data_IF_294881103625
#
_entry.id   IF_294881103625
#
_cell.length_a   1.000
_cell.length_b   1.000
_cell.length_c   1.000
_cell.angle_alpha   90.00
_cell.angle_beta   90.00
_cell.angle_gamma   90.00
#
_symmetry.space_group_name_H-M   'P 1'
#
loop_
_entity.id
_entity.type
_entity.pdbx_description
1 polymer ?
#
# COMPACT_ATOMS: atom_id res chain seq x y z
N UNK A 1 14.16 -23.29 -19.82
CA UNK A 1 13.23 -22.59 -18.90
C UNK A 1 13.29 -23.89 -17.84
N UNK A 2 12.92 -25.17 -17.85
CA UNK A 2 13.18 -26.47 -17.01
C UNK A 2 13.95 -26.73 -16.33
N UNK A 3 15.79 -26.83 -17.09
CA UNK A 3 16.83 -26.87 -16.72
C UNK A 3 17.52 -25.53 -15.50
N UNK A 4 16.60 -24.73 -15.58
CA UNK A 4 17.11 -23.14 -14.91
C UNK A 4 16.20 -23.47 -13.27
N UNK A 5 15.14 -24.00 -13.72
CA UNK A 5 14.30 -24.16 -12.42
C UNK A 5 14.76 -25.56 -11.59
N UNK A 6 15.11 -26.66 -12.48
CA UNK A 6 15.56 -28.36 -11.19
C UNK A 6 16.74 -27.21 -11.17
N UNK A 7 17.67 -26.55 -11.96
CA UNK A 7 19.38 -25.87 -11.01
C UNK A 7 18.78 -25.01 -9.73
N UNK A 8 17.53 -24.18 -9.61
CA UNK A 8 17.32 -23.44 -8.12
C UNK A 8 17.19 -25.00 -7.35
N UNK A 9 16.09 -25.80 -7.81
CA UNK A 9 15.52 -27.03 -6.99
C UNK A 9 16.83 -27.81 -6.46
N UNK A 10 17.69 -28.01 -7.18
CA UNK A 10 18.76 -28.59 -6.70
C UNK A 10 20.11 -28.04 -6.01
N UNK A 11 20.02 -26.64 -6.46
CA UNK A 11 21.23 -25.57 -5.56
C UNK A 11 20.13 -25.20 -3.79
N UNK A 12 18.88 -25.48 -4.02
CA UNK A 12 18.01 -25.16 -2.12
C UNK A 12 17.83 -26.54 -1.62
N UNK A 13 18.06 -27.90 -2.47
CA UNK A 13 18.44 -28.93 -1.08
C UNK A 13 19.90 -29.17 -0.56
N UNK A 14 20.85 -28.41 -0.82
CA UNK A 14 22.41 -27.77 -0.06
C UNK A 14 21.93 -27.33 0.79
N UNK A 15 21.11 -26.32 0.88
CA UNK A 15 21.40 -25.06 1.48
C UNK A 15 20.61 -25.32 3.17
N UNK A 16 21.03 -25.32 3.97
CA UNK A 16 20.24 -24.97 5.39
C UNK A 16 18.56 -24.39 5.83
N UNK A 17 18.01 -24.65 6.27
CA UNK A 17 16.77 -23.97 6.16
C UNK A 17 17.00 -23.19 7.53
N UNK A 18 16.88 -21.65 7.51
CA UNK A 18 17.16 -20.58 8.81
C UNK A 18 15.74 -20.44 9.43
N UNK A 19 14.74 -20.67 9.02
CA UNK A 19 13.32 -20.67 9.44
C UNK A 19 12.84 -21.93 9.04
N UNK A 20 12.51 -22.61 10.26
CA UNK A 20 12.06 -24.12 10.12
C UNK A 20 10.91 -24.07 10.09
N UNK A 21 10.08 -22.89 11.06
CA UNK A 21 8.80 -23.11 11.03
C UNK A 21 8.22 -22.05 11.00
N UNK A 22 7.89 -21.62 9.29
CA UNK A 22 8.03 -20.50 8.62
C UNK A 22 6.25 -20.49 7.59
N UNK A 23 5.72 -19.34 7.76
CA UNK A 23 4.70 -19.15 6.72
C UNK A 23 4.78 -18.09 5.75
N UNK A 24 4.43 -18.74 4.38
CA UNK A 24 4.53 -17.14 3.24
C UNK A 24 3.05 -16.93 3.20
N UNK A 25 2.88 -15.27 2.68
CA UNK A 25 1.70 -14.93 2.65
C UNK A 25 1.54 -14.07 1.14
N UNK A 26 1.00 -14.36 0.35
CA UNK A 26 0.72 -13.42 -0.53
C UNK A 26 -0.98 -13.06 -0.58
N UNK A 27 -0.33 -11.50 -0.12
CA UNK A 27 -1.98 -10.18 -0.30
C UNK A 27 -2.38 -10.05 -1.38
N UNK A 28 -4.01 -10.50 -1.77
CA UNK A 28 -4.39 -10.00 -2.67
C UNK A 28 -5.88 -8.86 -2.06
N UNK A 29 -6.43 -8.14 -2.42
CA UNK A 29 -7.63 -7.08 -2.44
C UNK A 29 -8.46 -7.88 -1.83
N UNK A 30 -8.98 -9.17 -1.95
CA UNK A 30 -10.10 -9.50 -1.11
C UNK A 30 -9.74 -10.96 -0.19
N UNK A 31 -8.44 -11.52 -0.77
CA UNK A 31 -8.23 -12.56 -0.42
C UNK A 31 -6.94 -13.22 -0.07
N UNK A 32 -6.22 -13.74 0.87
CA UNK A 32 -4.94 -13.51 1.45
C UNK A 32 -4.64 -15.14 1.26
N UNK A 33 -3.54 -15.33 0.94
CA UNK A 33 -3.22 -16.43 0.10
C UNK A 33 -2.06 -17.43 1.25
N UNK A 34 -2.27 -18.22 2.19
CA UNK A 34 -0.70 -18.60 3.04
C UNK A 34 -0.83 -20.31 2.91
N UNK A 35 0.98 -19.93 2.39
CA UNK A 35 1.46 -21.26 2.66
C UNK A 35 2.08 -21.76 4.02
N UNK A 36 2.22 -23.13 3.96
CA UNK A 36 3.09 -23.62 5.06
C UNK A 36 3.81 -24.91 4.34
N UNK A 37 4.85 -24.95 5.27
CA UNK A 37 5.84 -26.60 4.55
C UNK A 37 4.96 -27.42 4.96
N UNK A 38 4.92 -28.31 4.25
CA UNK A 38 3.82 -29.69 4.14
C UNK A 38 2.34 -29.49 4.22
N UNK A 39 1.79 -28.81 4.67
CA UNK A 39 0.37 -28.18 4.50
C UNK A 39 -0.29 -27.84 3.02
N UNK A 40 -1.40 -28.23 2.61
CA UNK A 40 -2.15 -27.36 2.07
C UNK A 40 -1.84 -26.05 1.67
N UNK A 41 -2.52 -24.95 0.83
CA UNK A 41 -1.96 -23.50 0.92
C UNK A 41 -3.71 -23.48 1.04
N UNK A 42 -4.20 -22.51 2.12
CA UNK A 42 -4.94 -22.07 2.39
C UNK A 42 -5.65 -21.04 2.33
N UNK A 43 -6.67 -19.88 1.75
CA UNK A 43 -7.12 -18.66 1.62
C UNK A 43 -7.87 -18.23 2.90
N UNK A 44 -7.85 -16.69 2.95
CA UNK A 44 -8.41 -16.00 4.09
C UNK A 44 -8.91 -14.98 3.61
N UNK A 45 -10.53 -14.71 4.08
CA UNK A 45 -10.84 -12.79 3.62
C UNK A 45 -10.07 -11.90 4.25
N UNK A 46 -10.00 -10.88 3.62
CA UNK A 46 -8.99 -9.82 3.96
C UNK A 46 -10.30 -8.82 5.41
N UNK A 47 -10.44 -9.67 6.43
CA UNK A 47 -11.35 -9.11 7.21
C UNK A 47 -10.59 -9.24 8.50
N UNK A 48 -10.51 -8.32 9.52
CA UNK A 48 -10.01 -8.79 10.82
C UNK A 48 -10.29 -9.92 11.42
N UNK A 49 -11.54 -10.43 11.54
CA UNK A 49 -11.90 -11.65 11.76
C UNK A 49 -11.32 -12.95 11.41
N UNK A 50 -10.75 -12.90 9.80
CA UNK A 50 -10.61 -13.78 9.52
C UNK A 50 -8.68 -13.93 9.45
N UNK A 51 -7.68 -12.81 9.54
CA UNK A 51 -7.08 -12.43 9.89
C UNK A 51 -6.47 -12.94 11.34
N UNK A 52 -7.14 -13.04 12.51
CA UNK A 52 -7.19 -13.72 13.88
C UNK A 52 -7.86 -15.32 13.44
N UNK A 53 -8.44 -15.90 12.76
CA UNK A 53 -8.58 -16.99 12.06
C UNK A 53 -7.19 -17.62 11.64
N UNK A 54 -6.86 -16.93 10.94
CA UNK A 54 -5.44 -17.47 10.31
C UNK A 54 -4.03 -17.31 11.07
N UNK A 55 -4.04 -16.72 12.29
CA UNK A 55 -2.89 -16.83 12.66
C UNK A 55 -3.04 -17.58 14.07
N UNK A 56 -4.41 -18.21 14.64
CA UNK A 56 -5.07 -19.08 15.49
C UNK A 56 -4.82 -21.12 14.94
N UNK A 57 -4.94 -21.00 13.16
CA UNK A 57 -4.26 -21.28 12.37
C UNK A 57 -2.72 -21.74 12.52
N UNK A 58 -2.26 -21.42 12.13
CA UNK A 58 -0.61 -20.82 12.43
C UNK A 58 0.18 -21.39 13.51
N UNK A 59 -0.36 -21.11 14.36
CA UNK A 59 -0.45 -21.25 16.04
C UNK A 59 -0.44 -22.73 16.22
N UNK A 60 -1.68 -23.57 15.84
CA UNK A 60 -1.96 -24.92 15.37
C UNK A 60 -0.73 -25.37 15.05
N UNK A 61 0.01 -25.02 13.79
CA UNK A 61 0.83 -25.55 12.94
C UNK A 61 1.96 -25.27 13.64
N UNK A 62 2.47 -24.85 14.61
CA UNK A 62 3.86 -23.97 15.60
C UNK A 62 4.28 -23.28 14.29
N UNK A 63 3.82 -22.32 13.41
CA UNK A 63 4.75 -21.74 13.49
C UNK A 63 5.31 -20.04 13.98
N UNK A 64 6.28 -20.08 13.83
CA UNK A 64 7.06 -18.56 14.50
C UNK A 64 6.98 -17.57 14.05
N UNK A 65 7.32 -18.14 12.30
CA UNK A 65 8.30 -16.79 11.53
C UNK A 65 6.94 -16.46 10.39
N UNK A 66 6.39 -15.51 9.80
CA UNK A 66 5.77 -14.91 8.79
C UNK A 66 6.44 -13.87 7.66
N UNK A 67 6.13 -14.52 6.53
CA UNK A 67 6.90 -13.37 5.13
C UNK A 67 5.41 -13.15 4.91
N UNK A 68 5.40 -11.81 4.59
CA UNK A 68 4.15 -11.37 3.82
C UNK A 68 4.98 -10.24 2.83
N UNK A 69 4.10 -9.92 1.30
CA UNK A 69 4.77 -9.42 0.46
C UNK A 69 4.01 -7.92 1.09
N UNK A 70 5.03 -6.67 0.60
CA UNK A 70 4.31 -5.55 0.89
C UNK A 70 3.20 -4.73 -0.36
N UNK A 71 2.33 -5.12 -0.64
CA UNK A 71 1.53 -4.83 -1.55
C UNK A 71 1.02 -4.18 -1.53
N UNK A 72 0.75 -2.85 -1.36
CA UNK A 72 -0.10 -1.39 -1.20
C UNK A 72 0.07 -1.12 0.28
N UNK A 73 -1.01 -1.16 0.70
CA UNK A 73 -1.68 -1.06 1.66
C UNK A 73 -2.28 -1.82 2.86
N UNK A 74 -2.63 -3.16 1.94
CA UNK A 74 -3.35 -4.06 2.30
C UNK A 74 -2.42 -5.06 3.81
N UNK A 75 -1.18 -4.78 3.33
CA UNK A 75 -0.34 -5.93 4.86
C UNK A 75 -0.53 -5.09 5.67
N UNK A 76 -1.22 -3.86 5.97
CA UNK A 76 -0.96 -3.16 7.43
C UNK A 76 -1.62 -4.05 8.68
N UNK A 77 -2.95 -3.73 8.04
CA UNK A 77 -3.40 -4.64 9.06
C UNK A 77 -3.37 -5.46 9.69
N UNK A 78 -3.24 -6.98 8.72
CA UNK A 78 -2.74 -8.10 8.87
C UNK A 78 -1.17 -8.22 9.67
N UNK A 79 -0.41 -7.39 8.99
CA UNK A 79 1.05 -7.20 9.81
C UNK A 79 0.54 -7.51 11.48
N UNK A 80 -0.53 -5.81 11.85
CA UNK A 80 -0.28 -5.81 12.94
C UNK A 80 -0.83 -6.76 13.79
N UNK A 81 -2.24 -7.61 13.41
CA UNK A 81 -2.57 -8.49 13.82
C UNK A 81 -1.96 -9.48 14.14
N UNK A 82 -0.65 -10.38 13.23
CA UNK A 82 -0.38 -11.06 13.33
C UNK A 82 0.99 -10.65 14.70
N UNK A 83 1.52 -9.29 14.60
CA UNK A 83 2.37 -9.35 15.50
C UNK A 83 2.02 -8.65 17.02
N UNK A 84 0.88 -8.68 16.82
CA UNK A 84 0.06 -8.52 18.31
C UNK A 84 -0.24 -10.11 18.70
N UNK A 85 -0.17 -11.26 17.78
CA UNK A 85 -0.32 -12.80 18.16
C UNK A 85 0.79 -13.01 18.76
N UNK A 86 1.65 -12.33 18.44
CA UNK A 86 3.42 -12.64 19.02
C UNK A 86 4.17 -13.23 17.39
N UNK A 87 3.77 -13.44 16.28
CA UNK A 87 5.01 -13.78 15.42
C UNK A 87 5.72 -12.89 14.89
N UNK A 88 7.10 -13.35 14.39
CA UNK A 88 7.84 -12.70 13.95
C UNK A 88 7.26 -12.26 12.52
N UNK A 89 7.15 -10.72 12.23
CA UNK A 89 6.60 -10.42 10.96
C UNK A 89 7.49 -9.92 9.92
N UNK A 90 7.88 -10.50 9.10
CA UNK A 90 9.38 -10.11 8.04
C UNK A 90 8.09 -9.50 6.88
N UNK A 91 8.20 -8.40 6.67
CA UNK A 91 7.71 -7.33 5.42
C UNK A 91 8.62 -7.89 4.36
N UNK A 92 8.17 -8.41 2.92
CA UNK A 92 9.37 -8.35 2.20
C UNK A 92 9.12 -7.57 0.79
N UNK A 93 10.01 -7.01 -0.03
CA UNK A 93 10.05 -6.51 -0.84
C UNK A 93 9.50 -7.18 -2.22
N UNK A 94 8.19 -6.46 -2.91
CA UNK A 94 7.73 -7.25 -4.29
C UNK A 94 8.96 -7.35 -5.05
N UNK A 95 10.03 -6.62 -5.14
CA UNK A 95 11.16 -7.00 -6.07
C UNK A 95 11.89 -7.87 -5.45
N UNK A 96 12.02 -8.25 -4.29
CA UNK A 96 12.90 -9.64 -4.29
C UNK A 96 11.91 -11.01 -4.02
N UNK A 97 11.23 -10.43 -4.95
CA UNK A 97 10.36 -12.32 -4.51
C UNK A 97 9.68 -12.19 -6.58
N UNK A 98 9.75 -10.99 -7.35
CA UNK A 98 9.43 -10.98 -8.31
C UNK A 98 10.57 -11.66 -9.71
N UNK A 99 11.14 -11.64 -9.24
CA UNK A 99 12.44 -11.73 -10.27
C UNK A 99 13.04 -13.50 -10.85
N UNK A 100 11.73 -14.13 -10.58
CA UNK A 100 11.50 -15.89 -11.46
C UNK A 100 10.89 -16.03 -12.50
N UNK A 101 10.88 -16.17 -13.59
CA UNK A 101 10.25 -16.44 -14.98
C UNK A 101 9.33 -17.60 -14.12
N UNK A 102 8.00 -17.84 -14.56
CA UNK A 102 7.08 -18.64 -14.62
C UNK A 102 5.75 -19.07 -13.49
N UNK A 103 5.67 -17.86 -12.97
CA UNK A 103 4.97 -17.71 -11.76
C UNK A 103 3.38 -17.16 -12.34
N UNK A 104 2.44 -18.02 -12.26
CA UNK A 104 0.89 -17.27 -12.89
C UNK A 104 -0.48 -17.54 -11.99
N UNK A 105 -0.33 -17.85 -10.57
CA UNK A 105 -0.91 -17.94 -9.38
C UNK A 105 -1.04 -17.55 -7.98
N UNK A 106 -1.37 -16.74 -7.17
CA UNK A 106 -1.68 -16.45 -6.05
C UNK A 106 -0.80 -17.58 -4.82
N UNK A 107 -1.58 -18.94 -5.10
CA UNK A 107 -1.19 -20.65 -4.60
C UNK A 107 0.02 -20.54 -4.94
N UNK A 108 1.24 -20.06 -5.77
CA UNK A 108 2.21 -20.32 -6.32
C UNK A 108 3.25 -19.45 -5.87
N UNK A 109 2.90 -17.69 -5.59
CA UNK A 109 3.53 -16.88 -5.18
C UNK A 109 3.68 -16.97 -3.47
N UNK A 110 2.96 -17.67 -2.54
CA UNK A 110 2.89 -17.67 -1.30
C UNK A 110 3.60 -19.15 -0.90
N UNK A 111 3.54 -19.92 -1.77
CA UNK A 111 4.22 -21.01 -1.67
C UNK A 111 5.96 -20.70 -1.43
N UNK A 112 6.08 -19.73 -3.29
CA UNK A 112 7.35 -19.11 -2.98
C UNK A 112 8.32 -18.68 -2.11
N UNK A 113 7.12 -17.30 -1.71
CA UNK A 113 7.62 -16.71 -0.40
C UNK A 113 8.24 -17.69 0.92
N UNK A 114 7.22 -18.30 0.88
CA UNK A 114 7.53 -19.49 2.17
C UNK A 114 8.97 -20.16 1.83
N UNK A 115 9.16 -20.90 0.79
CA UNK A 115 9.87 -21.62 0.57
C UNK A 115 11.81 -20.55 0.60
N UNK A 116 11.61 -19.30 0.09
CA UNK A 116 12.95 -18.37 -0.08
C UNK A 116 13.38 -17.64 1.28
N UNK A 117 11.55 -17.65 2.30
CA UNK A 117 11.64 -17.18 3.28
C UNK A 117 12.57 -18.01 4.24
N UNK A 118 12.07 -19.60 4.14
CA UNK A 118 12.39 -20.45 5.23
C UNK A 118 14.35 -20.70 4.91
N UNK A 119 14.73 -20.26 3.82
CA UNK A 119 16.00 -20.38 3.37
C UNK A 119 17.17 -19.08 3.49
N UNK A 120 15.89 -18.15 4.19
CA UNK A 120 16.45 -16.75 4.68
C UNK A 120 17.15 -15.73 3.28
N UNK A 121 16.95 -16.32 2.25
CA UNK A 121 17.05 -15.33 0.86
C UNK A 121 15.99 -14.42 0.36
N UNK A 122 15.35 -13.81 1.56
CA UNK A 122 14.06 -12.92 1.49
C UNK A 122 14.67 -11.51 2.50
N UNK A 123 15.39 -10.59 1.72
CA UNK A 123 15.58 -9.61 3.01
C UNK A 123 13.67 -8.61 3.72
N UNK A 124 14.22 -8.58 4.78
CA UNK A 124 13.09 -7.87 5.27
C UNK A 124 13.42 -6.45 5.53
N UNK A 125 11.91 -6.19 5.19
CA UNK A 125 12.02 -4.34 4.74
C UNK A 125 11.74 -3.52 6.05
N UNK A 126 12.07 -2.48 6.17
CA UNK A 126 11.73 -1.62 7.32
C UNK A 126 10.80 -1.20 7.51
N UNK A 127 10.20 -1.71 8.88
CA UNK A 127 8.90 -1.23 9.03
C UNK A 127 8.94 -0.30 10.02
N UNK A 128 8.02 1.37 10.39
CA UNK A 128 8.71 2.24 11.07
C UNK A 128 7.54 1.62 12.15
N UNK A 129 8.11 2.30 13.13
CA UNK A 129 7.25 2.11 14.82
C UNK A 129 5.96 2.91 14.48
N UNK A 130 4.68 2.55 14.71
CA UNK A 130 3.33 2.71 14.68
C UNK A 130 3.07 4.15 14.78
N UNK A 131 3.89 5.03 15.58
CA UNK A 131 3.52 6.49 16.04
C UNK A 131 3.92 7.26 14.27
N UNK A 132 5.68 6.20 13.99
CA UNK A 132 6.26 6.71 12.74
C UNK A 132 5.03 6.70 11.52
N UNK A 133 4.54 5.30 11.35
CA UNK A 133 3.53 5.13 10.64
C UNK A 133 2.18 5.87 10.30
N UNK A 134 1.92 6.64 11.28
CA UNK A 134 0.67 7.56 12.07
C UNK A 134 1.10 9.09 11.15
N UNK A 135 2.26 9.21 11.67
CA UNK A 135 3.00 10.68 11.72
C UNK A 135 2.90 10.67 9.70
N UNK A 136 3.38 9.66 9.17
CA UNK A 136 3.85 9.61 7.26
C UNK A 136 2.35 9.44 7.05
N UNK A 137 1.10 8.87 7.43
CA UNK A 137 -0.22 8.98 6.88
C UNK A 137 -0.68 10.35 7.30
N UNK A 138 -0.70 10.76 8.16
CA UNK A 138 -1.17 12.35 8.07
C UNK A 138 -0.26 13.86 7.71
N UNK A 139 0.83 13.35 6.94
CA UNK A 139 1.93 15.01 6.48
C UNK A 139 1.61 14.01 4.89
N UNK A 140 1.52 12.90 4.38
CA UNK A 140 0.72 12.32 2.88
C UNK A 140 -0.48 12.89 2.58
N UNK A 141 -1.60 12.68 3.42
CA UNK A 141 -2.79 13.53 3.56
C UNK A 141 -2.93 14.76 3.45
N UNK A 142 -1.84 15.70 4.45
CA UNK A 142 -1.73 16.99 4.24
C UNK A 142 -1.44 17.60 2.83
N UNK A 143 -0.66 16.79 2.38
CA UNK A 143 0.42 17.13 1.08
C UNK A 143 -0.68 16.85 0.06
N UNK A 144 -1.40 16.00 -0.09
CA UNK A 144 -2.83 15.27 -0.85
C UNK A 144 -4.21 16.55 -0.94
N UNK A 145 -4.15 16.69 0.15
CA UNK A 145 -5.20 18.05 0.57
C UNK A 145 -4.54 19.37 -0.49
N UNK A 146 -3.17 20.00 -0.09
CA UNK A 146 -2.68 20.82 -0.50
C UNK A 146 -2.91 20.43 -2.08
N UNK A 147 -2.41 19.46 -2.57
CA UNK A 147 -2.48 19.61 -4.12
C UNK A 147 -4.07 19.56 -4.97
N UNK A 148 -4.84 18.76 -3.75
CA UNK A 148 -6.48 18.60 -4.55
C UNK A 148 -6.70 21.00 -4.67
N UNK A 149 -6.45 21.31 -3.67
CA UNK A 149 -6.54 22.54 -3.30
C UNK A 149 -6.13 23.41 -4.25
N UNK A 150 -4.39 23.61 -4.79
CA UNK A 150 -4.30 24.03 -5.94
C UNK A 150 -5.06 23.67 -7.46
N UNK A 151 -4.95 22.31 -7.18
CA UNK A 151 -6.08 22.11 -8.97
C UNK A 151 -7.32 22.77 -8.71
N UNK A 152 -7.46 22.67 -7.76
CA UNK A 152 -9.45 23.73 -7.65
C UNK A 152 -8.89 25.29 -7.90
N UNK A 153 -8.23 25.57 -7.50
CA UNK A 153 -7.39 26.98 -7.38
C UNK A 153 -7.46 27.21 -8.81
N UNK A 154 -6.68 25.97 -9.57
CA UNK A 154 -6.63 26.55 -11.33
C UNK A 154 -7.57 26.37 -11.75
N UNK A 155 -8.49 25.32 -11.80
CA UNK A 155 -9.57 25.32 -12.35
C UNK A 155 -10.63 26.09 -12.27
N UNK A 156 -11.02 26.85 -11.75
CA UNK A 156 -11.30 28.29 -11.30
C UNK A 156 -10.91 29.40 -12.15
N UNK A 157 -9.45 29.80 -11.84
CA UNK A 157 -8.95 30.26 -12.61
C UNK A 157 -9.15 30.11 -14.02
N UNK A 158 -8.98 28.91 -14.96
CA UNK A 158 -9.52 28.23 -16.24
C UNK A 158 -10.81 29.00 -16.07
N UNK A 159 -11.83 28.50 -15.26
CA UNK A 159 -13.08 28.91 -15.68
C UNK A 159 -13.77 30.24 -15.56
N UNK A 160 -12.60 31.52 -15.24
CA UNK A 160 -12.74 32.86 -15.11
C UNK A 160 -12.18 32.71 -16.54
N UNK A 161 -11.16 32.51 -17.07
CA UNK A 161 -10.41 33.14 -18.58
C UNK A 161 -11.18 32.72 -19.55
N UNK A 162 -12.28 31.30 -19.54
CA UNK A 162 -12.98 31.35 -20.48
C UNK A 162 -14.19 31.91 -20.35
N UNK A 163 -14.52 32.83 -19.09
CA UNK A 163 -15.74 33.93 -18.98
C UNK A 163 -15.02 34.98 -19.66
N UNK A 164 -13.95 35.16 -20.17
CA UNK A 164 -13.36 36.81 -20.48
C UNK A 164 -13.17 37.17 -19.23
N UNK A 165 -12.86 36.72 -17.83
CA UNK A 165 -12.56 37.44 -16.67
C UNK A 165 -11.47 36.93 -16.16
N UNK A 166 -10.28 38.13 -16.61
CA UNK A 166 -8.94 37.89 -15.82
C UNK A 166 -8.17 38.48 -14.70
N UNK A 167 -9.84 37.88 -13.58
CA UNK A 167 -8.99 38.38 -11.95
C UNK A 167 -7.66 37.61 -11.74
N UNK A 168 -6.95 36.74 -12.14
CA UNK A 168 -5.71 37.03 -11.68
C UNK A 168 -4.79 37.53 -12.27
N UNK A 169 -4.87 38.51 -13.31
CA UNK A 169 -4.25 39.40 -13.59
C UNK A 169 -4.08 40.91 -12.76
N UNK A 170 -5.19 40.69 -12.15
CA UNK A 170 -5.77 41.81 -11.01
C UNK A 170 -5.54 41.99 -9.59
N UNK A 171 -5.32 40.27 -9.26
CA UNK A 171 -5.59 39.97 -7.44
C UNK A 171 -3.92 39.14 -7.55
N UNK A 172 -3.39 38.99 -7.04
CA UNK A 172 -2.11 38.31 -6.32
C UNK A 172 -2.77 36.72 -6.01
N UNK A 173 -3.63 37.17 -5.02
CA UNK A 173 -4.85 35.47 -4.70
C UNK A 173 -6.22 35.43 -4.74
N UNK A 174 -5.86 35.46 -6.10
CA UNK A 174 -7.84 34.80 -6.56
C UNK A 174 -8.94 33.75 -5.72
N UNK A 175 -8.08 33.17 -4.92
CA UNK A 175 -8.87 32.63 -3.80
C UNK A 175 -8.86 33.29 -2.45
N UNK A 176 -8.50 34.33 -1.94
CA UNK A 176 -7.89 35.02 -0.88
C UNK A 176 -9.62 35.63 -0.73
N UNK A 177 -9.73 36.38 0.27
CA UNK A 177 -11.17 36.61 0.56
C UNK A 177 -11.92 37.80 -0.32
N UNK A 178 -11.25 38.91 -0.77
CA UNK A 178 -11.51 39.95 -1.70
C UNK A 178 -11.79 38.85 -3.31
N UNK A 179 -11.03 38.41 -3.42
CA UNK A 179 -11.03 37.07 -5.07
C UNK A 179 -12.63 36.30 -5.14
N UNK A 180 -12.30 35.85 -3.59
CA UNK A 180 -13.57 34.60 -3.69
C UNK A 180 -15.28 35.85 -3.31
N UNK A 181 -14.83 37.29 -2.54
CA UNK A 181 -16.20 37.86 -2.54
C UNK A 181 -16.72 38.64 -4.01
N UNK A 182 -15.83 39.07 -4.54
CA UNK A 182 -15.82 39.06 -6.74
C UNK A 182 -16.00 37.97 -7.32
N UNK A 183 -15.92 36.78 -7.15
CA UNK A 183 -16.40 35.63 -7.38
C UNK A 183 -17.59 35.38 -7.48
N UNK A 184 -18.18 35.35 -5.89
CA UNK A 184 -19.54 35.24 -5.77
C UNK A 184 -20.40 36.49 -6.61
N UNK A 185 -19.58 37.27 -6.32
CA UNK A 185 -20.95 38.82 -7.01
C UNK A 185 -20.60 38.34 -8.46
N UNK A 186 -19.44 38.22 -9.33
CA UNK A 186 -19.64 37.48 -10.51
C UNK A 186 -20.91 36.48 -11.00
N UNK A 187 -20.76 35.10 -9.62
CA UNK A 187 -21.96 34.60 -9.92
C UNK A 187 -23.19 34.58 -10.02
N UNK A 188 -23.56 36.02 -9.32
CA UNK A 188 -24.73 36.56 -9.05
C UNK A 188 -25.34 37.55 -10.26
N UNK A 189 -24.53 37.70 -10.86
CA UNK A 189 -24.73 38.22 -12.54
C UNK A 189 -24.02 39.44 -12.13
N UNK A 190 -23.33 40.23 -11.01
CA UNK A 190 -22.74 41.67 -11.04
C UNK A 190 -21.58 41.37 -12.32
N UNK A 191 -21.30 42.61 -12.78
CA UNK A 191 -20.60 42.50 -14.33
C UNK A 191 -19.91 44.22 -14.49
N UNK A 192 -20.23 44.60 -13.26
CA UNK A 192 -19.70 45.89 -13.36
C UNK A 192 -18.30 46.22 -12.56
N UNK A 193 -17.35 46.53 -13.24
CA UNK A 193 -15.87 46.49 -12.43
C UNK A 193 -15.64 47.55 -11.56
N UNK A 194 -16.43 48.66 -11.39
CA UNK A 194 -16.35 49.45 -10.11
C UNK A 194 -16.77 48.69 -9.14
N UNK A 195 -18.05 47.90 -9.33
CA UNK A 195 -18.83 47.85 -7.92
C UNK A 195 -17.73 46.39 -7.16
N UNK A 196 -17.11 45.43 -8.19
CA UNK A 196 -16.67 44.57 -8.05
C UNK A 196 -15.18 44.92 -7.40
N UNK A 197 -14.85 46.30 -7.36
CA UNK A 197 -13.48 46.79 -6.38
C UNK A 197 -13.81 47.26 -5.66
N UNK A 198 -15.25 47.34 -5.03
CA UNK A 198 -15.68 48.32 -3.78
C UNK A 198 -16.01 47.52 -3.00
#
# INVERSE_FOLDING_TARGET
>A
LAYLIAINFIVMNDLSKIHLHSAGIDIGSEKVYVAVEGQPVKNYRTFTASFKELGNDLKLLSVTHVAMEATGVYWITLYDVLEEMGFDVSLINPADSKNLPGRKTDVQDCQWIQQLFSYGLLRKSFVPPDIVRKLRVYTRMREDKLQMASSHINHMQKALVEMNIRLPEVLSQTHGVSGMAMIKAILSGERDAKTLLS
#
